data_IF_307016183777
#
_entry.id   IF_307016183777
#
_cell.length_a   1.000
_cell.length_b   1.000
_cell.length_c   1.000
_cell.angle_alpha   90.00
_cell.angle_beta   90.00
_cell.angle_gamma   90.00
#
_symmetry.space_group_name_H-M   'P 1'
#
loop_
_entity.id
_entity.type
_entity.pdbx_description
1 polymer ?
#
# COMPACT_ATOMS: atom_id res chain seq x y z
N UNK A 1 -23.17 20.40 20.35
CA UNK A 1 -21.79 20.59 19.28
C UNK A 1 -20.82 20.23 20.01
N UNK A 2 -20.10 20.56 21.37
CA UNK A 2 -18.84 20.69 22.00
C UNK A 2 -18.07 19.03 21.34
N UNK A 3 -18.71 18.53 21.98
CA UNK A 3 -18.19 16.95 22.05
C UNK A 3 -17.86 16.48 20.30
N UNK A 4 -18.84 16.45 19.61
CA UNK A 4 -18.79 16.65 18.33
C UNK A 4 -17.57 17.42 17.96
N UNK A 5 -17.36 18.60 18.13
CA UNK A 5 -15.86 19.25 17.76
C UNK A 5 -14.80 18.69 18.51
N UNK A 6 -14.47 18.14 19.44
CA UNK A 6 -13.50 17.65 20.29
C UNK A 6 -13.07 16.18 19.67
N UNK A 7 -14.08 15.25 19.20
CA UNK A 7 -14.24 14.00 19.03
C UNK A 7 -13.29 14.49 17.35
N UNK A 8 -14.16 15.27 16.48
CA UNK A 8 -13.30 15.56 14.80
C UNK A 8 -12.14 16.38 14.99
N UNK A 9 -11.07 16.98 16.28
CA UNK A 9 -10.07 17.47 16.42
C UNK A 9 -9.02 16.56 16.74
N UNK A 10 -10.08 15.27 17.98
CA UNK A 10 -8.99 14.50 18.08
C UNK A 10 -8.73 13.00 16.64
N UNK A 11 -9.43 13.17 16.30
CA UNK A 11 -9.25 12.19 15.14
C UNK A 11 -8.24 12.98 13.82
N UNK A 12 -8.38 14.62 14.31
CA UNK A 12 -7.41 15.03 13.22
C UNK A 12 -8.49 15.31 11.90
N UNK A 13 -10.00 15.57 12.15
CA UNK A 13 -10.72 15.82 11.02
C UNK A 13 -11.09 17.30 10.35
N UNK A 14 -10.81 18.51 11.97
CA UNK A 14 -10.59 19.62 11.89
C UNK A 14 -9.26 20.04 10.88
N UNK A 15 -7.94 19.07 10.88
CA UNK A 15 -6.75 19.26 10.64
C UNK A 15 -7.16 19.06 8.70
N UNK A 16 -7.53 17.98 8.39
CA UNK A 16 -8.24 17.32 7.04
C UNK A 16 -8.89 18.51 6.18
N UNK A 17 -10.03 19.30 6.82
CA UNK A 17 -10.94 20.19 6.41
C UNK A 17 -10.02 21.27 5.99
N UNK A 18 -9.11 21.87 7.12
CA UNK A 18 -8.17 23.24 7.05
C UNK A 18 -7.18 23.06 5.61
N UNK A 19 -6.89 21.81 5.40
CA UNK A 19 -6.50 21.54 4.26
C UNK A 19 -6.28 21.89 3.05
N UNK A 20 -5.15 22.21 2.37
CA UNK A 20 -4.91 23.21 0.82
C UNK A 20 -6.26 22.20 0.00
N UNK A 21 -6.39 23.22 -1.15
CA UNK A 21 -7.19 22.55 -2.07
C UNK A 21 -6.72 21.78 -2.72
N UNK A 22 -4.98 21.36 -3.42
CA UNK A 22 -4.70 19.99 -4.00
C UNK A 22 -4.35 19.05 -2.58
N UNK A 23 -3.99 19.31 -1.68
CA UNK A 23 -4.35 18.16 -1.09
C UNK A 23 -5.60 17.22 -0.77
N UNK A 24 -6.87 18.14 -1.23
CA UNK A 24 -8.16 17.01 -1.32
C UNK A 24 -8.43 17.09 -2.51
N UNK A 25 -7.70 17.28 -3.55
CA UNK A 25 -7.84 16.82 -4.56
C UNK A 25 -6.58 15.62 -4.77
N UNK A 26 -5.95 15.35 -4.30
CA UNK A 26 -4.91 14.20 -4.35
C UNK A 26 -5.52 13.46 -3.42
N UNK A 27 -6.15 13.45 -2.76
CA UNK A 27 -6.72 12.46 -1.77
C UNK A 27 -7.97 11.85 -2.73
N UNK A 28 -8.84 12.98 -3.51
CA UNK A 28 -9.70 12.20 -4.21
C UNK A 28 -9.58 11.80 -5.22
N UNK A 29 -8.50 12.30 -5.97
CA UNK A 29 -7.52 11.41 -7.17
C UNK A 29 -7.24 10.04 -6.72
N UNK A 30 -6.80 9.68 -5.86
CA UNK A 30 -5.96 8.58 -5.22
C UNK A 30 -7.15 7.71 -4.89
N UNK A 31 -8.29 8.17 -4.14
CA UNK A 31 -9.73 7.40 -3.94
C UNK A 31 -10.44 7.28 -5.33
N UNK A 32 -10.72 7.77 -6.56
CA UNK A 32 -10.87 7.04 -7.41
C UNK A 32 -10.28 6.09 -8.29
N UNK A 33 -8.87 6.52 -7.74
CA UNK A 33 -7.73 5.20 -8.45
C UNK A 33 -7.88 3.83 -7.80
N UNK A 34 -8.30 3.91 -6.72
CA UNK A 34 -8.35 2.59 -5.81
C UNK A 34 -9.79 2.26 -6.04
N UNK A 35 -10.68 2.77 -6.02
CA UNK A 35 -12.42 2.23 -6.24
C UNK A 35 -11.92 1.47 -7.37
N UNK A 36 -11.24 2.02 -8.87
CA UNK A 36 -10.93 1.25 -9.78
C UNK A 36 -9.93 0.21 -9.53
N UNK A 37 -9.55 0.11 -8.88
CA UNK A 37 -8.41 -1.37 -8.13
C UNK A 37 -9.42 -2.14 -7.94
N UNK A 38 -9.99 -1.81 -6.53
CA UNK A 38 -11.10 -2.74 -6.11
C UNK A 38 -11.89 -3.15 -7.21
N UNK A 39 -12.42 -2.53 -7.93
CA UNK A 39 -13.68 -3.42 -9.55
C UNK A 39 -12.69 -3.97 -9.81
N UNK A 40 -11.36 -3.67 -10.59
CA UNK A 40 -10.48 -5.00 -11.24
C UNK A 40 -10.04 -5.72 -10.81
N UNK A 41 -9.44 -5.85 -9.30
CA UNK A 41 -8.75 -6.88 -8.64
C UNK A 41 -10.15 -8.01 -8.24
N UNK A 42 -11.10 -7.74 -8.00
CA UNK A 42 -12.35 -8.67 -8.11
C UNK A 42 -12.84 -9.27 -9.20
N UNK A 43 -12.41 -8.75 -10.60
CA UNK A 43 -13.11 -9.37 -11.63
C UNK A 43 -12.22 -10.13 -12.64
N UNK A 44 -10.63 -9.47 -12.44
CA UNK A 44 -9.47 -9.79 -12.95
C UNK A 44 -9.21 -11.47 -13.68
N UNK A 45 -9.35 -11.92 -12.41
CA UNK A 45 -8.84 -13.70 -12.42
C UNK A 45 -9.96 -14.35 -13.30
N UNK A 46 -11.19 -14.05 -12.86
CA UNK A 46 -12.81 -14.30 -13.33
C UNK A 46 -12.37 -14.20 -15.16
N UNK A 47 -12.16 -12.65 -15.18
CA UNK A 47 -12.48 -12.31 -16.74
C UNK A 47 -11.43 -13.36 -17.60
N UNK A 48 -10.00 -12.99 -17.54
CA UNK A 48 -8.72 -13.99 -18.01
C UNK A 48 -9.66 -15.39 -17.74
N UNK A 49 -10.14 -15.97 -16.95
CA UNK A 49 -10.38 -17.52 -16.97
C UNK A 49 -11.50 -17.77 -17.85
N UNK A 50 -12.58 -16.70 -17.83
CA UNK A 50 -13.41 -17.17 -18.75
C UNK A 50 -13.27 -16.82 -20.73
N UNK A 51 -11.76 -15.88 -20.78
CA UNK A 51 -11.42 -15.92 -22.11
C UNK A 51 -10.76 -16.94 -22.53
N UNK A 52 -10.42 -18.24 -21.64
CA UNK A 52 -10.41 -19.46 -21.54
C UNK A 52 -8.97 -19.09 -21.56
N UNK A 53 -8.60 -18.51 -20.84
CA UNK A 53 -6.80 -17.97 -20.04
C UNK A 53 -6.54 -19.36 -19.10
N UNK A 54 -5.65 -20.09 -19.83
CA UNK A 54 -5.24 -21.19 -18.62
C UNK A 54 -4.62 -20.11 -17.13
N UNK A 55 -5.33 -21.16 -15.72
CA UNK A 55 -4.51 -20.26 -14.58
C UNK A 55 -3.44 -20.25 -14.21
N UNK A 56 -2.49 -21.22 -14.87
CA UNK A 56 -0.94 -20.71 -15.16
C UNK A 56 -0.68 -19.33 -15.93
N UNK A 57 -1.20 -19.37 -16.66
CA UNK A 57 -1.01 -17.79 -17.86
C UNK A 57 -1.34 -17.04 -16.60
N UNK A 58 -2.43 -16.47 -16.38
CA UNK A 58 -2.76 -15.79 -15.30
C UNK A 58 -1.88 -15.60 -14.11
N UNK A 59 -1.53 -16.71 -13.90
CA UNK A 59 -0.23 -16.49 -12.42
C UNK A 59 0.80 -15.91 -13.59
N UNK A 60 1.12 -16.05 -14.24
CA UNK A 60 2.15 -15.77 -14.76
C UNK A 60 1.69 -13.86 -15.41
N UNK A 61 0.37 -13.90 -15.58
CA UNK A 61 0.11 -12.55 -16.03
C UNK A 61 0.47 -11.63 -14.71
N UNK A 62 -0.22 -11.91 -13.81
CA UNK A 62 0.04 -11.30 -11.95
C UNK A 62 1.65 -10.90 -12.24
N UNK A 63 2.25 -11.90 -12.02
CA UNK A 63 3.92 -11.91 -12.26
C UNK A 63 4.33 -10.63 -12.61
N UNK A 64 3.95 -11.28 -13.99
CA UNK A 64 4.67 -10.06 -15.12
C UNK A 64 4.51 -8.14 -15.02
N UNK A 65 2.67 -8.24 -14.84
CA UNK A 65 2.35 -7.24 -14.06
C UNK A 65 2.76 -6.55 -12.91
N UNK A 66 2.99 -7.13 -11.82
CA UNK A 66 3.96 -6.96 -10.81
C UNK A 66 5.90 -6.37 -10.83
N UNK A 67 5.78 -7.28 -11.91
CA UNK A 67 7.46 -6.78 -12.28
C UNK A 67 7.40 -5.46 -13.04
N UNK A 68 6.49 -5.80 -14.10
CA UNK A 68 6.20 -4.26 -14.70
C UNK A 68 6.10 -2.55 -13.64
N UNK A 69 5.23 -3.06 -13.21
CA UNK A 69 5.04 -1.94 -11.91
C UNK A 69 6.10 -1.28 -11.21
N UNK A 70 7.33 -2.46 -10.87
CA UNK A 70 8.08 -2.49 -10.01
C UNK A 70 8.97 -1.43 -11.22
N UNK A 71 9.33 -2.09 -11.91
CA UNK A 71 10.33 -0.91 -13.39
C UNK A 71 9.85 -0.31 -13.88
N UNK A 72 8.45 0.41 -13.62
CA UNK A 72 7.79 1.33 -14.30
C UNK A 72 8.06 2.61 -13.14
N UNK A 73 7.52 1.75 -11.88
CA UNK A 73 8.03 2.46 -10.78
C UNK A 73 9.37 3.49 -10.63
N UNK A 74 10.27 2.67 -10.98
CA UNK A 74 11.89 2.97 -10.38
C UNK A 74 12.02 3.94 -11.52
N UNK A 75 11.83 4.22 -12.61
CA UNK A 75 12.14 4.57 -14.31
C UNK A 75 10.87 6.38 -13.82
N UNK A 76 9.70 5.85 -13.65
CA UNK A 76 8.96 7.02 -13.60
C UNK A 76 9.57 7.75 -12.18
N UNK A 77 9.75 7.37 -11.00
CA UNK A 77 10.26 7.99 -10.05
C UNK A 77 11.92 8.78 -10.16
N UNK A 78 12.60 8.32 -11.37
CA UNK A 78 13.92 8.80 -11.40
C UNK A 78 13.93 9.87 -12.83
N UNK A 79 12.78 9.95 -13.29
CA UNK A 79 12.26 10.75 -14.28
C UNK A 79 11.35 11.98 -14.20
N UNK A 80 10.52 11.90 -12.82
CA UNK A 80 9.63 12.36 -12.14
C UNK A 80 9.92 13.72 -11.84
N UNK A 81 10.79 14.55 -11.12
CA UNK A 81 11.37 15.53 -10.93
C UNK A 81 11.88 16.39 -12.29
N UNK A 82 11.88 15.71 -12.84
CA UNK A 82 12.49 16.23 -14.84
C UNK A 82 11.30 16.61 -15.33
N UNK A 83 10.33 15.75 -15.23
CA UNK A 83 8.99 16.24 -16.23
C UNK A 83 8.07 16.74 -15.55
N UNK A 84 8.07 16.96 -14.06
CA UNK A 84 7.23 17.77 -13.55
C UNK A 84 6.00 16.65 -13.03
N UNK A 85 5.63 17.07 -11.86
CA UNK A 85 4.97 15.91 -10.72
C UNK A 85 3.39 16.04 -12.01
N UNK A 86 2.67 16.76 -12.09
CA UNK A 86 1.64 17.15 -12.86
C UNK A 86 1.36 16.32 -14.03
N UNK A 87 2.01 16.36 -14.85
CA UNK A 87 1.93 16.16 -15.92
C UNK A 87 2.60 14.47 -16.05
N UNK A 88 3.40 14.07 -14.95
CA UNK A 88 3.38 12.69 -14.57
C UNK A 88 1.85 11.81 -14.24
N UNK A 89 1.34 13.03 -13.36
CA UNK A 89 -0.07 12.49 -12.91
C UNK A 89 -1.13 12.58 -14.19
N UNK A 90 -0.75 13.30 -15.30
CA UNK A 90 -1.82 13.36 -16.39
C UNK A 90 -1.40 12.16 -16.82
N UNK A 91 0.12 11.78 -17.20
CA UNK A 91 -0.01 10.71 -18.42
C UNK A 91 -0.50 9.23 -17.73
N UNK A 92 -0.50 9.36 -16.16
CA UNK A 92 -0.90 8.41 -15.48
C UNK A 92 -2.42 7.64 -15.60
N UNK A 93 -2.86 9.03 -15.44
CA UNK A 93 -4.99 9.02 -16.13
C UNK A 93 -4.74 8.98 -17.54
N UNK A 94 -4.03 9.05 -18.21
CA UNK A 94 -4.20 8.31 -20.19
C UNK A 94 -3.91 7.22 -20.15
N UNK A 95 -3.11 6.69 -19.29
CA UNK A 95 -2.27 5.41 -19.35
C UNK A 95 -3.64 4.47 -18.71
N UNK A 96 -4.37 4.86 -17.57
CA UNK A 96 -5.78 4.22 -17.08
C UNK A 96 -6.45 3.87 -17.85
N UNK A 97 -6.83 5.56 -18.29
CA UNK A 97 -7.95 5.46 -19.66
C UNK A 97 -7.85 4.24 -20.57
N UNK A 98 -6.65 4.20 -21.24
CA UNK A 98 -6.39 3.42 -22.28
C UNK A 98 -6.39 2.28 -21.94
N UNK A 99 -5.93 1.78 -20.53
CA UNK A 99 -5.98 0.19 -19.92
C UNK A 99 -7.45 -0.45 -20.45
N UNK A 100 -8.43 0.54 -19.15
CA UNK A 100 -9.75 0.50 -19.53
C UNK A 100 -10.43 0.25 -20.93
N UNK A 101 -9.71 0.95 -21.52
CA UNK A 101 -10.64 0.65 -23.00
C UNK A 101 -10.01 -0.69 -23.69
N UNK A 102 -8.88 -1.04 -23.18
CA UNK A 102 -8.13 -2.26 -23.89
C UNK A 102 -8.63 -3.67 -23.60
N UNK A 103 -9.15 -3.38 -22.16
CA UNK A 103 -9.63 -4.39 -21.56
C UNK A 103 -11.50 -4.56 -21.49
N UNK A 104 -11.88 -3.57 -22.03
CA UNK A 104 -13.12 -3.72 -22.30
C UNK A 104 -13.37 -3.87 -23.95
N UNK A 105 -12.18 -3.98 -25.17
CA UNK A 105 -12.48 -4.30 -26.37
C UNK A 105 -11.66 -5.76 -26.63
N UNK A 106 -10.31 -6.11 -26.17
CA UNK A 106 -9.71 -6.96 -26.61
C UNK A 106 -9.63 -8.25 -25.76
N UNK A 107 -9.47 -9.79 -26.56
CA UNK A 107 -9.73 -10.73 -26.00
C UNK A 107 -7.91 -10.94 -25.76
N UNK A 108 -7.40 -10.86 -26.08
CA UNK A 108 -5.91 -11.33 -26.62
C UNK A 108 -5.03 -11.01 -25.15
N UNK A 109 -4.82 -12.33 -24.52
CA UNK A 109 -3.33 -12.45 -23.43
C UNK A 109 -2.61 -11.13 -23.75
N UNK A 110 -1.73 -11.27 -24.82
CA UNK A 110 -0.40 -10.70 -24.90
C UNK A 110 -0.70 -9.12 -24.62
N UNK A 111 -2.12 -8.47 -25.40
CA UNK A 111 -2.77 -7.54 -25.98
C UNK A 111 -3.13 -6.84 -24.01
N UNK A 112 -3.89 -7.58 -23.54
CA UNK A 112 -4.26 -7.70 -22.23
C UNK A 112 -3.11 -7.09 -21.27
N UNK A 113 -2.16 -8.46 -21.13
CA UNK A 113 -0.80 -8.17 -21.03
C UNK A 113 0.12 -7.01 -20.68
N UNK A 114 0.26 -6.26 -22.16
CA UNK A 114 1.03 -4.77 -22.19
C UNK A 114 0.25 -4.00 -21.35
N UNK A 115 -1.49 -4.16 -21.50
CA UNK A 115 -2.05 -2.78 -21.35
C UNK A 115 -1.96 -3.14 -19.57
N UNK A 116 -1.75 -4.04 -19.19
CA UNK A 116 -2.01 -4.22 -17.81
C UNK A 116 -0.51 -3.78 -17.42
N UNK A 117 0.52 -4.20 -17.64
CA UNK A 117 2.14 -3.82 -17.43
C UNK A 117 2.11 -2.09 -17.58
N UNK A 118 1.77 -1.42 -18.17
CA UNK A 118 2.04 0.35 -18.31
C UNK A 118 0.83 0.73 -18.29
N UNK A 119 -0.78 0.49 -18.50
CA UNK A 119 -1.48 0.71 -17.97
C UNK A 119 -2.64 0.88 -16.51
N UNK A 120 -1.34 0.83 -15.11
CA UNK A 120 -1.71 0.88 -14.18
C UNK A 120 -2.78 0.00 -13.67
N UNK A 121 -2.71 -1.48 -14.33
CA UNK A 121 -4.01 -1.97 -13.75
C UNK A 121 -3.21 -3.11 -12.53
N UNK A 122 -3.34 -2.99 -11.29
CA UNK A 122 -3.11 -3.48 -10.45
C UNK A 122 -3.56 -4.91 -10.30
N UNK A 123 -2.96 -6.05 -10.10
CA UNK A 123 -3.62 -7.07 -9.85
C UNK A 123 -3.48 -7.97 -8.23
N UNK A 124 -2.78 -7.05 -7.55
CA UNK A 124 -3.18 -7.15 -5.98
C UNK A 124 -3.72 -6.64 -4.95
N UNK A 125 -4.73 -5.31 -6.01
CA UNK A 125 -5.60 -4.31 -4.99
C UNK A 125 -4.93 -3.15 -4.90
N UNK A 126 -3.70 -3.35 -4.22
CA UNK A 126 -2.78 -2.78 -3.57
C UNK A 126 -1.89 -1.88 -4.50
N UNK A 127 -1.40 -0.59 -4.49
CA UNK A 127 -0.25 0.47 -5.52
C UNK A 127 0.68 0.12 -4.86
N UNK A 128 1.70 -0.57 -5.86
CA UNK A 128 3.03 -0.32 -5.49
C UNK A 128 3.79 0.30 -6.79
N UNK A 129 2.86 1.16 -7.12
CA UNK A 129 3.63 2.09 -8.38
C UNK A 129 3.96 3.79 -8.00
N UNK A 130 4.36 4.49 -9.13
CA UNK A 130 5.61 5.33 -8.53
C UNK A 130 4.42 6.50 -8.84
N UNK A 131 3.11 6.82 -8.70
CA UNK A 131 1.53 7.55 -8.41
C UNK A 131 1.86 7.78 -6.74
N UNK A 132 1.95 6.85 -6.43
CA UNK A 132 1.86 6.87 -4.94
C UNK A 132 2.74 7.92 -4.26
N UNK A 133 4.29 7.37 -4.78
CA UNK A 133 5.29 8.27 -4.25
C UNK A 133 5.65 9.44 -4.64
N UNK A 134 4.83 9.66 -5.31
CA UNK A 134 4.72 11.36 -6.94
C UNK A 134 3.38 11.92 -5.71
N UNK A 135 2.37 11.35 -5.32
CA UNK A 135 1.74 12.21 -4.23
C UNK A 135 1.74 12.10 -2.90
N UNK A 136 2.67 11.58 -2.39
CA UNK A 136 3.17 11.27 -1.22
C UNK A 136 4.36 12.41 -0.91
N UNK A 137 4.95 12.34 -1.60
CA UNK A 137 5.67 13.70 -1.57
C UNK A 137 5.31 14.96 -2.20
N UNK A 138 4.46 14.93 -3.03
CA UNK A 138 3.68 16.22 -3.22
C UNK A 138 2.68 17.20 -2.01
N UNK A 139 2.24 16.23 -0.95
CA UNK A 139 1.32 16.03 -0.30
C UNK A 139 2.40 16.31 1.14
N UNK A 140 3.84 15.84 1.26
CA UNK A 140 4.43 16.21 2.15
C UNK A 140 5.14 17.90 1.78
N UNK A 141 5.39 18.50 0.35
CA UNK A 141 5.97 19.84 0.18
C UNK A 141 4.42 20.74 0.43
N UNK A 142 3.12 20.11 0.45
CA UNK A 142 1.83 21.11 0.63
C UNK A 142 1.56 21.15 1.81
N UNK A 143 1.95 20.24 3.15
CA UNK A 143 1.15 20.50 4.37
C UNK A 143 2.58 20.26 5.20
N UNK A 144 2.33 21.63 6.34
CA UNK A 144 3.20 21.86 7.40
C UNK A 144 3.57 20.34 7.99
N UNK A 145 4.75 20.21 8.55
CA UNK A 145 5.20 18.78 8.79
C UNK A 145 4.67 18.75 10.71
N UNK A 146 3.87 19.59 11.03
CA UNK A 146 3.09 18.83 12.52
C UNK A 146 1.65 18.48 11.80
N UNK A 147 1.05 18.42 10.67
CA UNK A 147 0.15 18.39 9.92
C UNK A 147 0.19 16.65 9.06
N UNK A 148 1.24 17.04 8.42
CA UNK A 148 1.63 15.50 7.73
C UNK A 148 1.19 14.38 8.03
N UNK A 149 1.52 13.40 9.70
CA UNK A 149 0.83 12.33 9.83
C UNK A 149 -0.78 12.04 9.84
N UNK A 150 -1.06 13.26 10.29
CA UNK A 150 -2.69 13.23 10.55
C UNK A 150 -3.39 13.05 9.18
N UNK A 151 -2.64 13.81 7.82
CA UNK A 151 -3.05 13.70 6.62
C UNK A 151 -3.14 12.63 6.37
N UNK A 152 -1.39 11.69 5.86
CA UNK A 152 -1.11 10.94 5.51
C UNK A 152 -1.77 9.49 6.11
N UNK A 153 -2.77 9.43 7.49
CA UNK A 153 -3.71 8.68 8.11
C UNK A 153 -4.78 8.29 7.23
N UNK A 154 -5.78 9.76 6.75
CA UNK A 154 -6.55 9.87 6.54
C UNK A 154 -6.37 9.57 5.10
N UNK A 155 -5.40 10.11 4.10
CA UNK A 155 -5.01 9.55 2.69
C UNK A 155 -5.23 7.99 2.87
N UNK A 156 -4.36 7.29 3.31
CA UNK A 156 -4.51 5.84 3.25
C UNK A 156 -5.85 5.42 3.75
N UNK A 157 -6.35 5.57 5.11
CA UNK A 157 -7.79 5.14 5.41
C UNK A 157 -8.58 5.28 4.11
N UNK A 158 -8.97 6.08 3.52
CA UNK A 158 -9.58 7.35 2.13
C UNK A 158 -9.44 6.10 0.88
N UNK A 159 -8.43 5.56 0.90
CA UNK A 159 -7.78 4.55 -0.19
C UNK A 159 -8.01 3.62 0.20
N UNK A 160 -8.14 3.06 1.34
CA UNK A 160 -8.72 1.66 1.66
C UNK A 160 -10.13 1.88 1.46
N UNK A 161 -10.61 2.64 2.22
CA UNK A 161 -12.84 3.01 1.76
C UNK A 161 -12.74 2.40 0.55
N UNK A 162 -12.46 3.19 -0.53
CA UNK A 162 -12.12 3.40 -1.55
C UNK A 162 -12.22 1.98 -2.46
N UNK A 163 -11.10 1.65 -2.62
CA UNK A 163 -11.09 0.36 -3.14
C UNK A 163 -11.70 -0.94 -2.20
N UNK A 164 -12.54 -0.85 -1.08
CA UNK A 164 -13.56 -1.65 -0.55
C UNK A 164 -14.34 -1.65 -1.48
N UNK A 165 -14.93 0.22 -1.19
CA UNK A 165 -16.49 0.56 -2.38
C UNK A 165 -16.30 -0.25 -4.10
N UNK A 166 -15.03 -0.17 -4.31
CA UNK A 166 -14.75 -0.64 -5.38
C UNK A 166 -15.12 -2.24 -5.48
N UNK A 167 -14.86 -3.09 -5.00
CA UNK A 167 -15.06 -4.18 -4.57
C UNK A 167 -16.53 -4.54 -4.77
N UNK A 168 -17.12 -3.66 -3.45
CA UNK A 168 -18.61 -3.68 -3.36
C UNK A 168 -19.28 -4.07 -4.32
N UNK A 169 -19.19 -2.66 -5.26
CA UNK A 169 -20.01 -2.15 -6.24
C UNK A 169 -19.51 -2.81 -7.52
N UNK A 170 -17.85 -3.22 -7.95
CA UNK A 170 -18.33 -4.87 -8.66
C UNK A 170 -18.97 -5.29 -8.61
N UNK A 171 -19.29 -6.23 -7.64
CA UNK A 171 -19.51 -7.34 -7.61
C UNK A 171 -21.26 -6.78 -7.73
N UNK A 172 -21.81 -6.50 -7.60
CA UNK A 172 -22.82 -6.03 -7.25
C UNK A 172 -23.67 -5.36 -8.61
N UNK A 173 -22.58 -4.30 -9.18
CA UNK A 173 -22.87 -4.35 -10.56
C UNK A 173 -23.01 -5.78 -11.92
N UNK A 174 -21.33 -6.16 -11.54
CA UNK A 174 -21.85 -7.54 -12.29
C UNK A 174 -22.35 -8.59 -12.20
N UNK A 175 -22.99 -8.89 -10.89
CA UNK A 175 -24.28 -9.88 -10.86
C UNK A 175 -25.43 -8.97 -11.37
N UNK A 176 -26.02 -7.97 -11.66
CA UNK A 176 -26.81 -7.13 -12.28
C UNK A 176 -26.80 -7.73 -13.67
N UNK A 177 -26.17 -6.72 -14.10
CA UNK A 177 -25.78 -7.20 -15.51
C UNK A 177 -25.80 -9.00 -15.88
N UNK A 178 -25.13 -10.00 -14.97
CA UNK A 178 -25.11 -11.26 -15.68
C UNK A 178 -26.69 -11.87 -15.08
N UNK A 179 -27.50 -10.84 -14.60
CA UNK A 179 -28.74 -11.77 -14.19
C UNK A 179 -30.23 -11.17 -15.82
N UNK A 180 -29.41 -10.22 -15.81
CA UNK A 180 -30.24 -9.55 -17.50
C UNK A 180 -30.35 -10.29 -18.84
N UNK A 181 -31.26 -11.13 -19.29
CA UNK A 181 -30.21 -12.29 -20.34
C UNK A 181 -29.82 -11.53 -21.73
N UNK A 182 -29.35 -10.06 -21.78
CA UNK A 182 -29.07 -9.86 -22.79
C UNK A 182 -27.34 -9.73 -23.04
N UNK A 183 -27.45 -10.21 -21.54
CA UNK A 183 -25.31 -9.71 -21.49
C UNK A 183 -24.67 -11.21 -20.75
N UNK A 184 -23.66 -11.28 -22.01
CA UNK A 184 -22.69 -12.25 -21.64
C UNK A 184 -22.05 -12.05 -20.38
N UNK A 185 -21.40 -13.02 -19.48
CA UNK A 185 -20.50 -12.85 -18.13
C UNK A 185 -19.27 -12.30 -18.58
N UNK A 186 -18.84 -12.10 -20.01
CA UNK A 186 -17.65 -11.65 -20.56
C UNK A 186 -17.91 -10.15 -20.72
N UNK A 187 -19.18 -9.64 -21.19
CA UNK A 187 -19.48 -8.29 -21.36
C UNK A 187 -19.73 -7.72 -19.74
N UNK A 188 -20.25 -8.24 -19.02
CA UNK A 188 -20.71 -7.88 -17.53
C UNK A 188 -18.91 -7.27 -17.14
N UNK A 189 -17.52 -8.21 -17.54
CA UNK A 189 -16.18 -8.01 -16.65
C UNK A 189 -15.84 -6.99 -18.11
N UNK A 190 -16.45 -6.63 -18.78
CA UNK A 190 -15.62 -5.21 -19.91
C UNK A 190 -16.36 -4.45 -19.45
N UNK A 191 -17.88 -4.25 -18.76
CA UNK A 191 -17.94 -3.41 -18.54
C UNK A 191 -17.55 -2.44 -17.11
N UNK A 192 -17.30 -3.79 -16.46
CA UNK A 192 -16.28 -3.16 -15.23
C UNK A 192 -15.27 -2.04 -15.60
N UNK A 193 -14.54 -2.80 -16.16
CA UNK A 193 -13.50 -2.57 -17.32
C UNK A 193 -13.64 -1.36 -18.02
N UNK A 194 -14.79 -0.71 -18.52
CA UNK A 194 -14.86 0.51 -19.05
C UNK A 194 -15.37 1.35 -17.71
N UNK A 195 -15.80 1.11 -16.96
CA UNK A 195 -15.95 2.27 -15.53
C UNK A 195 -14.63 2.54 -14.98
N UNK A 196 -13.87 1.57 -15.16
CA UNK A 196 -12.20 1.91 -14.50
C UNK A 196 -11.68 2.87 -15.57
N UNK A 197 -11.96 2.74 -17.00
CA UNK A 197 -11.55 4.17 -18.33
C UNK A 197 -12.18 5.59 -17.44
N UNK A 198 -13.80 5.01 -17.09
CA UNK A 198 -14.37 6.80 -16.08
C UNK A 198 -13.73 6.94 -15.48
N UNK A 199 -13.16 5.95 -14.21
CA UNK A 199 -12.74 6.53 -13.37
C UNK A 199 -11.22 7.35 -13.69
N UNK A 200 -10.74 7.13 -14.39
CA UNK A 200 -9.25 7.55 -15.50
C UNK A 200 -9.68 8.80 -15.80
N UNK A 201 -10.78 8.98 -16.43
CA UNK A 201 -11.56 10.32 -17.18
C UNK A 201 -11.79 11.40 -15.92
N UNK A 202 -12.60 10.92 -14.88
CA UNK A 202 -12.87 11.91 -13.87
C UNK A 202 -11.67 12.58 -13.04
N UNK A 203 -10.73 11.40 -12.72
CA UNK A 203 -9.14 11.56 -12.13
C UNK A 203 -8.45 12.24 -13.24
N UNK A 204 -8.14 12.23 -14.48
CA UNK A 204 -7.72 13.01 -15.17
C UNK A 204 -8.44 15.09 -15.59
N UNK A 205 -10.05 14.98 -15.16
CA UNK A 205 -10.40 16.02 -14.72
C UNK A 205 -9.67 16.71 -13.84
N UNK A 206 -9.98 15.80 -11.88
CA UNK A 206 -9.23 16.51 -11.08
C UNK A 206 -7.72 17.14 -11.39
N UNK A 207 -7.17 16.49 -11.91
CA UNK A 207 -5.45 16.89 -12.32
C UNK A 207 -5.58 17.85 -12.75
N UNK A 208 -6.37 18.43 -13.83
CA UNK A 208 -6.05 19.38 -14.30
C UNK A 208 -6.42 20.63 -13.71
N UNK A 209 -7.05 20.68 -12.77
CA UNK A 209 -7.71 21.38 -11.49
C UNK A 209 -6.31 21.69 -10.13
N UNK A 210 -5.06 20.89 -10.61
CA UNK A 210 -4.20 20.85 -9.17
C UNK A 210 -3.56 22.18 -9.66
N UNK A 211 -3.07 23.19 -8.62
CA UNK A 211 -2.19 24.57 -9.05
C UNK A 211 -0.48 24.18 -9.10
N UNK A 212 0.00 25.39 -9.79
CA UNK A 212 1.45 25.05 -9.97
C UNK A 212 1.94 24.87 -8.41
N UNK A 213 1.28 24.85 -7.51
CA UNK A 213 2.20 24.63 -6.25
C UNK A 213 2.32 23.13 -5.70
N UNK A 214 1.91 22.76 -6.38
CA UNK A 214 2.34 20.96 -6.60
C UNK A 214 3.43 20.65 -7.49
N UNK A 215 3.84 21.78 -7.97
CA UNK A 215 5.98 20.93 -8.87
C UNK A 215 6.61 21.81 -7.90
N UNK A 216 7.78 21.34 -7.88
CA UNK A 216 9.01 20.84 -7.33
C UNK A 216 9.09 22.78 -6.96
N UNK A 217 9.28 23.31 -8.39
CA UNK A 217 9.71 25.06 -8.66
C UNK A 217 8.81 25.76 -7.54
N UNK A 218 7.69 25.48 -7.47
CA UNK A 218 6.43 26.01 -6.82
C UNK A 218 6.96 25.61 -5.50
N UNK A 219 7.44 24.74 -4.58
CA UNK A 219 7.62 24.25 -3.48
C UNK A 219 8.89 25.16 -3.29
N UNK A 220 9.65 25.23 -4.05
CA UNK A 220 10.86 26.26 -3.82
C UNK A 220 10.61 28.35 -3.51
N UNK A 221 9.77 28.27 -4.45
CA UNK A 221 8.94 29.87 -4.48
C UNK A 221 7.97 30.29 -2.97
N UNK A 222 7.63 28.98 -2.01
CA UNK A 222 6.80 29.02 -1.41
C UNK A 222 7.44 29.31 0.04
N UNK A 223 8.95 28.27 -0.20
CA UNK A 223 9.98 28.32 0.90
C UNK A 223 11.04 29.50 1.03
N UNK A 224 10.50 30.46 -0.26
CA UNK A 224 11.14 31.91 -0.34
C UNK A 224 10.24 32.97 0.27
N UNK A 225 8.85 32.35 -0.40
CA UNK A 225 7.79 33.39 0.57
C UNK A 225 7.57 33.51 1.77
N UNK A 226 7.53 32.42 2.60
CA UNK A 226 8.27 32.23 4.07
C UNK A 226 9.32 32.86 4.21
N UNK A 227 9.62 34.06 4.82
CA UNK A 227 10.67 34.14 5.67
C UNK A 227 10.93 33.17 6.96
N UNK A 228 12.05 32.97 7.29
CA UNK A 228 12.50 32.53 8.70
C UNK A 228 11.59 33.39 9.56
N UNK A 229 10.63 32.40 10.11
CA UNK A 229 10.00 33.32 11.21
C UNK A 229 11.46 34.19 12.44
N UNK A 230 11.24 35.03 12.41
CA UNK A 230 12.61 35.80 12.97
C UNK A 230 12.04 35.05 14.60
N UNK A 231 13.11 33.98 14.94
CA UNK A 231 13.45 33.50 16.29
C UNK A 231 14.11 35.09 16.61
N UNK A 232 13.25 35.50 17.94
CA UNK A 232 13.22 36.38 18.49
C UNK A 232 14.55 36.77 19.11
N UNK A 233 15.58 37.28 18.70
CA UNK A 233 17.08 37.50 18.93
C UNK A 233 16.71 38.77 20.26
N UNK A 234 15.81 38.95 21.02
CA UNK A 234 15.34 39.84 22.19
C UNK A 234 14.86 38.88 23.74
N UNK A 235 16.07 38.43 23.98
CA UNK A 235 16.21 38.83 25.61
C UNK A 235 17.60 38.39 26.15
N UNK A 236 18.06 39.89 26.08
CA UNK A 236 19.34 39.74 26.62
C UNK A 236 19.18 40.03 27.93
N UNK A 237 18.39 39.39 29.08
CA UNK A 237 18.97 39.37 30.43
C UNK A 237 19.67 38.59 30.88
N UNK A 238 20.69 38.95 31.22
CA UNK A 238 22.00 38.37 31.97
C UNK A 238 21.67 37.13 32.84
N UNK A 239 20.93 36.02 32.53
CA UNK A 239 21.03 35.20 33.89
C UNK A 239 22.51 34.22 33.79
N UNK A 240 23.47 34.45 34.90
CA UNK A 240 25.04 33.80 35.32
C UNK A 240 24.86 32.40 35.23
N UNK A 241 25.34 31.96 33.65
CA UNK A 241 25.60 30.78 34.26
C UNK A 241 26.97 30.88 35.29
N UNK A 242 26.93 29.96 36.01
CA UNK A 242 28.30 29.93 36.77
C UNK A 242 29.49 29.57 35.65
N UNK A 243 30.61 30.41 35.76
CA UNK A 243 31.19 30.03 34.68
C UNK A 243 32.56 28.87 35.70
N UNK A 244 32.08 27.51 35.15
CA UNK A 244 32.69 26.56 35.63
C UNK A 244 34.17 26.61 34.68
N UNK A 245 35.20 26.99 35.72
CA UNK A 245 36.71 26.71 35.15
C UNK A 245 37.24 26.12 33.75
N UNK A 246 37.46 27.14 32.89
CA UNK A 246 37.93 27.17 32.17
C UNK A 246 40.02 27.04 32.23
N UNK A 247 39.72 24.92 32.54
CA UNK A 247 40.81 24.37 32.37
C UNK A 247 41.64 24.85 30.96
N UNK A 248 42.55 25.21 31.77
CA UNK A 248 43.80 25.63 30.20
C UNK A 248 44.35 24.15 29.51
N UNK A 249 43.84 23.63 28.57
CA UNK A 249 44.38 22.87 27.91
C UNK A 249 42.84 22.52 26.79
N UNK A 250 42.90 23.99 25.32
CA UNK A 250 42.17 24.15 24.74
C UNK A 250 42.93 23.46 23.62
N UNK A 251 42.29 21.85 23.54
CA UNK A 251 42.20 20.98 22.39
C UNK A 251 40.77 21.01 22.04
N UNK A 252 39.96 21.44 20.76
CA UNK A 252 39.16 21.14 20.28
C UNK A 252 38.61 19.76 20.41
N UNK A 253 37.41 19.05 21.49
CA UNK A 253 37.17 17.75 21.39
C UNK A 253 36.93 17.32 19.65
N UNK A 254 37.84 15.73 19.45
CA UNK A 254 37.90 15.48 18.47
C UNK A 254 36.30 15.85 17.60
N UNK A 255 36.36 16.06 16.61
CA UNK A 255 34.71 16.12 16.15
C UNK A 255 34.43 14.42 15.56
N UNK A 256 33.39 13.71 16.12
CA UNK A 256 33.27 11.91 15.89
C UNK A 256 33.68 12.19 14.31
N UNK A 257 34.55 11.53 14.16
CA UNK A 257 34.61 11.02 12.45
C UNK A 257 33.58 9.98 12.27
N UNK A 258 32.48 10.48 11.33
CA UNK A 258 31.41 9.65 10.83
C UNK A 258 31.84 8.76 10.26
N UNK A 259 31.68 6.91 10.40
CA UNK A 259 32.08 5.96 9.72
C UNK A 259 31.79 6.26 8.26
N UNK A 260 32.57 5.84 7.31
CA UNK A 260 32.68 5.70 6.27
C UNK A 260 31.11 4.88 5.45
N UNK A 261 30.59 5.82 4.31
CA UNK A 261 28.93 5.62 4.10
C UNK A 261 29.46 4.92 2.85
N UNK A 262 28.55 3.88 2.26
CA UNK A 262 29.10 3.70 0.67
C UNK A 262 28.18 4.17 -0.46
N UNK A 263 28.13 4.24 -1.63
CA UNK A 263 26.99 5.28 -2.35
C UNK A 263 25.82 4.88 -2.36
N UNK A 264 25.27 3.81 -1.18
CA UNK A 264 23.68 3.78 -0.88
C UNK A 264 23.43 4.61 0.20
N UNK A 265 24.27 5.18 0.84
CA UNK A 265 24.32 6.19 2.36
C UNK A 265 24.38 5.52 3.21
N UNK A 266 24.59 3.61 3.21
CA UNK A 266 24.83 3.24 4.77
C UNK A 266 25.98 2.72 5.16
N UNK A 267 26.06 2.72 6.62
CA UNK A 267 27.21 2.16 7.02
C UNK A 267 26.81 0.95 7.65
N UNK A 268 28.35 0.49 7.60
CA UNK A 268 28.69 -1.49 8.01
C UNK A 268 27.60 -2.02 8.71
N UNK A 269 27.16 -1.50 9.70
CA UNK A 269 26.33 -2.04 10.96
C UNK A 269 24.96 -2.16 10.21
N UNK A 270 24.24 -1.04 9.56
CA UNK A 270 22.93 -0.65 8.80
C UNK A 270 23.11 -2.00 8.02
N UNK A 271 24.23 -2.29 7.01
CA UNK A 271 24.31 -3.25 6.43
C UNK A 271 23.70 -4.63 6.86
N UNK A 272 24.16 -5.32 7.47
CA UNK A 272 23.40 -6.47 8.38
C UNK A 272 22.22 -6.77 9.04
N UNK A 273 21.85 -5.66 9.47
CA UNK A 273 20.35 -4.99 9.66
C UNK A 273 19.35 -5.50 8.48
N UNK A 274 19.87 -4.26 7.38
CA UNK A 274 19.55 -4.18 6.41
C UNK A 274 19.10 -5.69 5.40
N UNK A 275 19.90 -6.71 5.43
CA UNK A 275 20.15 -7.69 4.92
C UNK A 275 19.50 -8.92 6.09
N UNK A 276 19.25 -8.58 7.71
CA UNK A 276 18.44 -9.39 7.94
C UNK A 276 16.69 -9.16 7.84
N UNK A 277 16.26 -7.85 8.05
CA UNK A 277 14.98 -7.20 7.85
C UNK A 277 14.49 -7.79 6.37
N UNK A 278 15.35 -7.58 5.12
CA UNK A 278 15.09 -8.09 3.59
C UNK A 278 15.30 -9.25 3.57
N UNK A 279 15.87 -10.40 4.35
CA UNK A 279 15.18 -11.66 4.56
C UNK A 279 13.87 -11.82 4.82
N UNK A 280 13.59 -11.40 6.09
CA UNK A 280 11.98 -11.64 6.84
C UNK A 280 11.33 -11.08 6.08
N UNK A 281 11.26 -9.69 5.56
CA UNK A 281 10.07 -8.94 5.04
C UNK A 281 10.28 -9.53 3.46
N UNK A 282 11.22 -10.15 3.03
CA UNK A 282 11.54 -10.81 1.45
C UNK A 282 10.39 -12.01 1.95
N UNK A 283 10.32 -13.12 3.00
CA UNK A 283 9.82 -14.32 2.93
C UNK A 283 8.09 -14.47 3.31
N UNK A 284 7.64 -12.80 3.96
CA UNK A 284 6.56 -12.48 4.88
C UNK A 284 5.72 -11.77 3.04
N UNK A 285 6.66 -10.78 1.68
CA UNK A 285 6.10 -10.72 0.98
C UNK A 285 5.95 -11.68 -0.25
N UNK A 286 7.13 -13.12 -0.18
CA UNK A 286 7.06 -14.28 -0.66
C UNK A 286 5.21 -14.57 -0.43
N UNK A 287 5.72 -14.98 0.60
CA UNK A 287 4.03 -15.40 1.33
C UNK A 287 2.33 -14.97 1.06
N UNK A 288 2.66 -13.14 0.80
CA UNK A 288 2.08 -12.63 0.17
C UNK A 288 1.26 -13.21 -0.85
N UNK A 289 1.95 -13.18 -1.95
CA UNK A 289 2.38 -12.92 -3.53
C UNK A 289 1.55 -14.75 -3.24
N UNK A 290 2.10 -15.25 -2.66
CA UNK A 290 1.45 -16.76 -3.17
C UNK A 290 0.03 -16.75 -2.81
N UNK A 291 -0.81 -16.35 -2.30
CA UNK A 291 -2.11 -15.52 -1.77
C UNK A 291 -2.86 -14.05 -2.38
N UNK A 292 -2.24 -14.06 -3.47
CA UNK A 292 -2.94 -12.38 -4.56
C UNK A 292 -4.61 -12.57 -3.88
N UNK A 293 -4.91 -11.10 -3.89
CA UNK A 293 -6.08 -11.07 -3.48
C UNK A 293 -7.30 -11.76 -4.79
N UNK A 294 -7.09 -11.27 -5.43
CA UNK A 294 -7.37 -11.48 -7.37
C UNK A 294 -7.62 -12.93 -7.09
N UNK A 295 -6.55 -13.83 -6.87
CA UNK A 295 -6.57 -15.66 -6.43
C UNK A 295 -7.86 -15.94 -5.31
N UNK A 296 -7.68 -15.29 -4.35
CA UNK A 296 -8.67 -15.55 -3.43
C UNK A 296 -10.16 -15.61 -3.27
N UNK A 297 -10.14 -14.49 -4.36
CA UNK A 297 -11.29 -13.85 -4.85
C UNK A 297 -11.99 -15.21 -5.27
N UNK A 298 -11.36 -15.39 -7.03
CA UNK A 298 -11.54 -16.81 -7.67
C UNK A 298 -11.34 -18.25 -6.97
N UNK A 299 -10.39 -18.19 -5.94
CA UNK A 299 -11.22 -19.51 -5.02
C UNK A 299 -12.33 -19.61 -4.78
N UNK A 300 -12.43 -18.37 -3.94
CA UNK A 300 -13.87 -18.70 -3.25
C UNK A 300 -15.10 -18.54 -4.83
N UNK A 301 -15.15 -18.11 -5.52
CA UNK A 301 -16.32 -18.24 -6.70
C UNK A 301 -15.93 -19.03 -7.23
N UNK A 302 -15.17 -20.06 -7.54
CA UNK A 302 -14.97 -21.55 -7.46
C UNK A 302 -15.28 -22.78 -7.10
N UNK A 303 -15.36 -22.84 -5.55
CA UNK A 303 -14.97 -23.29 -4.62
C UNK A 303 -16.88 -23.61 -4.22
N UNK A 304 -17.17 -22.24 -4.12
CA UNK A 304 -18.24 -22.29 -3.44
C UNK A 304 -19.42 -22.29 -4.62
N UNK A 305 -19.21 -21.80 -5.92
CA UNK A 305 -20.24 -21.44 -6.71
C UNK A 305 -20.77 -20.26 -6.60
N UNK A 306 -19.98 -18.89 -5.92
CA UNK A 306 -20.86 -17.65 -5.37
C UNK A 306 -20.77 -16.91 -6.24
N UNK A 307 -22.05 -15.70 -6.33
CA UNK A 307 -22.03 -14.76 -6.81
C UNK A 307 -21.33 -13.72 -7.14
N UNK A 308 -21.29 -12.43 -7.89
CA UNK A 308 -20.37 -11.29 -7.65
C UNK A 308 -20.40 -11.05 -6.81
N UNK A 309 -22.21 -10.58 -6.26
CA UNK A 309 -22.68 -9.65 -5.50
C UNK A 309 -21.40 -9.86 -4.36
N UNK A 310 -22.09 -11.62 -3.49
CA UNK A 310 -21.91 -12.20 -2.39
C UNK A 310 -19.79 -11.55 -2.38
N UNK A 311 -19.43 -12.05 -3.31
CA UNK A 311 -18.18 -12.08 -3.32
C UNK A 311 -17.47 -10.34 -2.76
N UNK A 312 -18.38 -9.27 -3.99
CA UNK A 312 -18.06 -7.82 -3.42
C UNK A 312 -18.61 -7.36 -2.01
N UNK A 313 -19.60 -8.22 -1.43
CA UNK A 313 -20.32 -7.99 -0.21
C UNK A 313 -19.26 -8.25 1.16
N UNK A 314 -18.18 -9.70 0.75
CA UNK A 314 -17.41 -10.06 1.52
C UNK A 314 -16.25 -10.07 1.42
N UNK A 315 -15.65 -9.28 0.27
CA UNK A 315 -14.31 -8.25 0.82
C UNK A 315 -14.82 -6.80 1.38
N UNK A 316 -15.46 -6.47 0.95
CA UNK A 316 -15.80 -5.27 1.68
C UNK A 316 -15.45 -5.16 3.42
N UNK A 317 -17.18 -6.06 3.30
CA UNK A 317 -16.44 -6.08 5.03
C UNK A 317 -15.26 -6.99 5.11
N UNK A 318 -14.69 -7.65 4.83
CA UNK A 318 -13.25 -8.08 5.16
C UNK A 318 -12.28 -6.98 5.63
N UNK A 319 -12.59 -5.78 4.45
CA UNK A 319 -11.83 -4.54 4.69
C UNK A 319 -12.27 -3.57 5.36
N UNK A 320 -13.47 -3.48 5.79
CA UNK A 320 -14.06 -2.39 7.20
C UNK A 320 -13.92 -3.56 8.31
N UNK A 321 -13.78 -4.29 8.49
CA UNK A 321 -13.13 -4.64 9.97
C UNK A 321 -11.54 -4.74 9.84
N UNK A 322 -10.88 -4.87 8.42
CA UNK A 322 -9.22 -4.49 8.71
C UNK A 322 -9.02 -3.41 9.04
N UNK A 323 -9.70 -2.12 8.78
CA UNK A 323 -9.48 -0.63 8.82
C UNK A 323 -9.54 -0.59 10.66
N UNK A 324 -10.90 -0.99 10.67
CA UNK A 324 -11.58 -0.61 12.47
C UNK A 324 -10.34 -1.32 13.02
N UNK A 325 -9.94 -2.65 12.52
CA UNK A 325 -8.92 -3.50 13.92
C UNK A 325 -7.31 -2.47 13.71
N UNK A 326 -7.19 -2.03 12.22
CA UNK A 326 -5.92 -1.15 12.70
C UNK A 326 -5.74 -0.05 13.34
N UNK A 327 -6.76 0.52 13.61
CA UNK A 327 -6.77 1.92 14.19
C UNK A 327 -6.55 1.21 15.97
N UNK A 328 -6.87 0.01 16.39
CA UNK A 328 -6.32 -0.42 17.54
C UNK A 328 -4.91 -0.92 17.52
N UNK A 329 -4.27 -1.03 16.59
CA UNK A 329 -2.88 -1.78 16.64
C UNK A 329 -1.94 -0.76 17.48
N UNK A 330 -2.05 0.55 17.28
CA UNK A 330 -1.07 1.67 18.04
C UNK A 330 -1.33 1.55 19.05
N UNK A 331 -3.00 0.79 20.10
CA UNK A 331 -2.83 1.03 21.10
C UNK A 331 -2.94 -0.20 21.66
N UNK A 332 -2.56 -1.12 21.31
CA UNK A 332 -1.59 -2.85 21.60
C UNK A 332 -0.30 -2.83 21.53
N UNK A 333 0.53 -2.05 20.59
CA UNK A 333 1.50 -1.69 21.09
C UNK A 333 2.20 -0.87 21.30
N UNK A 334 1.32 0.20 22.13
CA UNK A 334 2.05 0.84 23.58
C UNK A 334 1.56 0.07 24.88
N UNK A 335 0.87 -1.40 24.64
CA UNK A 335 0.94 -1.96 25.63
C UNK A 335 1.97 -2.94 25.64
N UNK A 336 2.05 -3.71 24.82
CA UNK A 336 3.06 -4.94 24.58
C UNK A 336 4.25 -5.25 23.61
N UNK A 337 4.42 -4.13 23.53
CA UNK A 337 5.63 -3.36 22.18
C UNK A 337 5.14 -3.66 20.84
N UNK A 338 6.11 -3.04 20.16
CA UNK A 338 5.75 -2.90 18.42
C UNK A 338 6.51 -4.40 17.95
N UNK A 339 7.25 -5.16 18.31
CA UNK A 339 7.67 -6.48 17.26
C UNK A 339 6.78 -7.57 17.80
N UNK A 340 6.66 -7.28 19.60
CA UNK A 340 5.20 -8.14 19.99
C UNK A 340 3.79 -8.39 19.15
N UNK A 341 3.49 -6.57 19.17
CA UNK A 341 2.07 -6.58 18.67
C UNK A 341 2.12 -7.20 17.05
N UNK A 342 3.73 -6.86 16.41
CA UNK A 342 3.33 -7.62 15.26
C UNK A 342 3.15 -8.82 15.07
N UNK A 343 3.92 -9.84 15.80
CA UNK A 343 3.86 -11.30 15.94
C UNK A 343 2.64 -11.80 16.11
N UNK A 344 2.27 -11.15 17.24
CA UNK A 344 0.83 -11.89 18.21
C UNK A 344 -0.65 -11.26 17.29
N UNK A 345 -0.47 -10.27 16.31
CA UNK A 345 -1.57 -10.07 15.09
C UNK A 345 -0.78 -10.95 14.11
N UNK A 346 0.04 -10.71 13.36
CA UNK A 346 -0.17 -11.93 12.18
C UNK A 346 -0.10 -13.22 12.41
N UNK A 347 0.65 -13.85 13.85
CA UNK A 347 0.57 -15.02 13.76
C UNK A 347 -0.99 -15.92 13.43
N UNK A 348 -1.88 -15.32 14.37
CA UNK A 348 -2.97 -15.88 14.49
C UNK A 348 -3.57 -15.15 12.76
N UNK A 349 -3.75 -14.55 12.08
CA UNK A 349 -4.25 -14.30 10.68
C UNK A 349 -3.26 -15.92 9.98
N UNK A 350 -1.86 -15.85 10.05
CA UNK A 350 -1.51 -16.76 9.13
C UNK A 350 -1.93 -18.43 9.49
N UNK A 351 -2.68 -18.68 10.76
CA UNK A 351 -3.26 -19.87 11.17
C UNK A 351 -4.58 -19.76 10.13
N UNK A 352 -5.37 -18.71 10.42
CA UNK A 352 -6.41 -18.59 9.27
C UNK A 352 -6.51 -18.96 8.55
N UNK A 353 -5.41 -18.00 7.43
CA UNK A 353 -5.20 -18.62 6.53
C UNK A 353 -4.81 -19.64 5.67
N UNK A 354 -3.87 -20.73 6.78
CA UNK A 354 -3.84 -21.78 6.27
C UNK A 354 -5.33 -23.02 6.73
N UNK A 355 -5.88 -22.40 7.46
CA UNK A 355 -7.31 -23.17 7.61
C UNK A 355 -8.77 -23.11 6.26
N UNK A 356 -8.26 -21.56 6.09
CA UNK A 356 -9.80 -21.41 4.85
C UNK A 356 -10.03 -22.43 3.97
N UNK A 357 -8.62 -23.01 3.71
CA UNK A 357 -9.03 -24.23 1.94
C UNK A 357 -9.63 -25.66 2.96
N UNK A 358 -9.19 -25.51 4.35
CA UNK A 358 -10.10 -27.01 5.07
C UNK A 358 -11.72 -26.46 5.53
N UNK A 359 -12.05 -25.35 4.92
CA UNK A 359 -13.57 -24.99 5.36
C UNK A 359 -14.25 -25.83 4.63
N UNK A 360 -14.90 -26.46 4.83
CA UNK A 360 -16.45 -27.41 4.53
C UNK A 360 -17.33 -26.31 3.68
N UNK A 361 -17.99 -24.84 4.06
CA UNK A 361 -18.68 -24.45 3.91
C UNK A 361 -18.27 -22.96 3.37
N UNK A 362 -19.12 -22.47 2.98
CA UNK A 362 -18.77 -20.72 2.70
C UNK A 362 -18.83 -19.84 4.32
N UNK A 363 -19.91 -19.75 5.02
CA UNK A 363 -19.78 -19.49 6.36
C UNK A 363 -18.32 -19.40 7.37
N UNK A 364 -18.34 -20.89 7.42
CA UNK A 364 -16.84 -21.28 7.89
C UNK A 364 -15.36 -20.57 7.12
N UNK A 365 -15.45 -20.51 5.79
CA UNK A 365 -14.69 -19.85 5.23
C UNK A 365 -14.42 -18.78 5.11
N UNK A 366 -15.63 -17.72 5.13
CA UNK A 366 -15.54 -16.60 5.27
C UNK A 366 -15.56 -15.67 6.56
N UNK A 367 -15.84 -16.77 7.99
CA UNK A 367 -15.76 -16.61 9.01
C UNK A 367 -13.82 -16.63 9.25
N UNK A 368 -13.36 -17.05 8.86
CA UNK A 368 -11.95 -17.46 8.88
C UNK A 368 -11.09 -16.71 7.82
N UNK A 369 -12.06 -15.90 7.20
CA UNK A 369 -11.29 -15.04 5.96
C UNK A 369 -11.61 -13.54 6.60
N UNK A 370 -12.93 -12.97 7.56
CA UNK A 370 -12.87 -12.18 8.37
C UNK A 370 -11.83 -11.97 9.58
N UNK A 371 -11.53 -13.24 10.09
CA UNK A 371 -10.86 -13.87 11.52
C UNK A 371 -9.29 -13.02 10.98
N UNK A 372 -9.04 -13.46 9.58
CA UNK A 372 -7.43 -13.23 9.34
C UNK A 372 -7.36 -11.94 9.08
N UNK A 373 -8.61 -11.17 8.29
CA UNK A 373 -8.13 -9.61 7.83
C UNK A 373 -8.42 -8.69 9.30
N UNK A 374 -9.27 -8.66 10.05
CA UNK A 374 -8.97 -8.80 11.51
C UNK A 374 -7.69 -8.62 12.22
N UNK A 375 -7.15 -9.52 12.20
CA UNK A 375 -5.52 -9.76 12.76
C UNK A 375 -4.65 -9.34 11.79
N UNK A 376 -4.96 -9.65 10.65
CA UNK A 376 -3.52 -9.53 9.70
C UNK A 376 -2.94 -7.69 9.09
N UNK A 377 -4.06 -7.01 9.31
CA UNK A 377 -3.81 -5.53 9.36
C UNK A 377 -3.24 -4.57 10.76
N UNK A 378 -3.32 -5.32 11.39
CA UNK A 378 -2.97 -4.70 13.04
C UNK A 378 -1.07 -4.27 12.86
N UNK A 379 -0.71 -4.96 12.01
CA UNK A 379 1.24 -4.78 12.12
C UNK A 379 1.54 -3.58 11.21
N UNK A 380 1.20 -2.62 10.54
CA UNK A 380 1.25 -1.51 9.68
C UNK A 380 1.49 -0.28 10.92
N UNK A 381 1.23 0.23 12.07
CA UNK A 381 2.11 1.12 12.77
C UNK A 381 2.60 0.35 13.25
N UNK A 382 2.84 -0.60 13.94
CA UNK A 382 3.90 -1.33 14.67
C UNK A 382 5.20 -1.40 13.98
N UNK A 383 4.75 -1.77 12.83
CA UNK A 383 6.13 -2.13 12.08
C UNK A 383 7.09 -0.86 12.00
N UNK A 384 6.17 0.24 11.19
CA UNK A 384 6.66 1.60 11.34
C UNK A 384 7.72 2.01 12.36
N UNK A 385 6.52 2.19 13.15
CA UNK A 385 7.37 2.54 14.58
C UNK A 385 8.54 1.61 15.08
N UNK A 386 8.68 0.51 14.62
CA UNK A 386 9.88 -0.51 14.96
C UNK A 386 10.59 -0.30 14.29
N UNK A 387 10.83 -0.02 12.63
CA UNK A 387 11.93 0.98 12.05
C UNK A 387 12.44 1.88 12.14
N UNK A 388 11.14 2.50 12.46
CA UNK A 388 11.68 3.77 12.88
C UNK A 388 12.75 3.89 14.25
N UNK A 389 12.49 3.02 15.05
CA UNK A 389 13.55 2.98 16.23
C UNK A 389 14.70 2.52 15.73
N UNK A 390 14.60 1.60 15.36
CA UNK A 390 15.75 0.26 15.13
C UNK A 390 16.88 0.55 14.21
N UNK A 391 16.31 1.72 13.11
CA UNK A 391 16.99 2.47 11.76
C UNK A 391 17.64 4.01 11.94
N UNK A 392 18.73 4.14 11.92
CA UNK A 392 19.35 5.72 12.07
C UNK A 392 18.37 6.40 11.02
N UNK A 393 17.98 7.88 11.18
CA UNK A 393 17.11 8.79 10.74
C UNK A 393 18.15 8.94 9.48
N UNK A 394 19.06 8.95 9.41
CA UNK A 394 20.22 9.58 7.95
C UNK A 394 20.03 8.03 6.97
N UNK A 395 19.86 7.23 7.94
CA UNK A 395 19.89 5.88 6.76
C UNK A 395 18.48 5.77 6.50
N UNK A 396 17.25 6.14 7.45
CA UNK A 396 16.35 5.44 6.98
C UNK A 396 15.43 5.36 6.08
N UNK A 397 15.64 6.38 4.76
CA UNK A 397 15.01 6.25 3.73
C UNK A 397 15.36 5.70 2.91
N UNK A 398 16.76 5.37 2.67
CA UNK A 398 17.72 4.51 2.18
C UNK A 398 17.08 2.64 2.31
N UNK A 399 17.94 2.81 3.59
CA UNK A 399 16.47 1.42 4.13
C UNK A 399 15.52 0.93 3.85
N UNK A 400 14.53 2.01 3.63
CA UNK A 400 12.88 1.65 3.15
C UNK A 400 13.10 1.21 2.10
N UNK A 401 13.82 1.97 1.25
CA UNK A 401 13.56 2.29 -0.28
C UNK A 401 14.30 0.69 -0.89
N UNK A 402 15.54 0.45 0.22
CA UNK A 402 15.95 -0.81 -0.64
C UNK A 402 14.93 -2.47 -0.08
N UNK A 403 14.40 -2.16 1.23
CA UNK A 403 13.15 -3.18 1.93
C UNK A 403 12.18 -3.41 0.63
N UNK A 404 11.84 -2.31 0.47
CA UNK A 404 10.45 -2.26 -0.46
C UNK A 404 11.03 -2.94 -1.87
N UNK A 405 11.76 -2.50 -2.17
CA UNK A 405 12.24 -3.43 -3.60
C UNK A 405 12.64 -4.76 -3.04
N UNK A 406 13.41 -5.50 -2.14
CA UNK A 406 13.00 -6.82 -1.90
C UNK A 406 11.92 -7.35 -1.90
N UNK A 407 11.03 -7.00 -0.86
CA UNK A 407 9.59 -7.40 -0.76
C UNK A 407 9.14 -7.08 -2.26
N UNK A 408 8.74 -6.73 -3.29
CA UNK A 408 8.56 -6.28 -4.42
C UNK A 408 9.28 -7.33 -5.15
N UNK A 409 10.34 -7.90 -5.15
CA UNK A 409 10.52 -8.84 -6.02
C UNK A 409 10.15 -10.44 -5.65
N UNK A 410 10.57 -10.27 -4.34
CA UNK A 410 10.29 -11.21 -3.74
C UNK A 410 8.57 -11.61 -3.81
N UNK A 411 7.74 -10.57 -3.41
CA UNK A 411 5.89 -10.72 -4.05
C UNK A 411 5.22 -11.33 -5.54
N UNK A 412 6.07 -10.77 -6.40
CA UNK A 412 6.39 -10.90 -7.96
C UNK A 412 6.29 -12.48 -7.99
N UNK A 413 6.99 -13.40 -7.78
CA UNK A 413 7.19 -14.81 -8.09
C UNK A 413 5.84 -15.44 -7.84
N UNK A 414 4.84 -14.80 -6.48
CA UNK A 414 4.34 -15.87 -6.13
C UNK A 414 2.84 -16.48 -6.90
N UNK A 415 2.61 -15.68 -7.43
CA UNK A 415 1.02 -15.26 -8.38
C UNK A 415 1.41 -16.58 -9.63
N UNK A 416 2.93 -17.02 -10.19
CA UNK A 416 2.84 -17.74 -11.17
C UNK A 416 2.81 -19.18 -10.42
N UNK A 417 3.47 -19.18 -9.44
CA UNK A 417 3.75 -20.53 -8.46
C UNK A 417 2.14 -21.01 -8.08
N UNK A 418 1.15 -20.00 -7.61
CA UNK A 418 -0.48 -20.21 -7.38
C UNK A 418 -1.28 -20.76 -8.97
N UNK A 419 -0.53 -19.60 -10.14
CA UNK A 419 -1.42 -20.07 -10.91
C UNK A 419 -1.32 -21.47 -11.56
N UNK A 420 0.03 -22.05 -11.18
CA UNK A 420 0.32 -23.57 -11.82
C UNK A 420 -0.21 -24.45 -10.89
N UNK A 421 -0.36 -23.65 -9.60
CA UNK A 421 -1.31 -24.74 -8.38
C UNK A 421 -2.42 -25.01 -8.74
N UNK A 422 -3.51 -23.56 -8.65
CA UNK A 422 -4.77 -23.40 -9.43
C UNK A 422 -5.10 -24.23 -10.86
N UNK A 423 -4.08 -24.39 -12.22
CA UNK A 423 -4.58 -24.84 -12.62
C UNK A 423 -4.02 -26.35 -12.69
N UNK A 424 -4.20 -26.89 -11.61
CA UNK A 424 -4.07 -28.56 -10.89
C UNK A 424 -4.71 -28.93 -10.24
N UNK A 425 -5.96 -27.48 -9.70
CA UNK A 425 -7.29 -27.76 -8.46
C UNK A 425 -6.18 -27.94 -7.55
N UNK A 426 -4.71 -27.90 -7.33
CA UNK A 426 -4.25 -27.63 -5.83
C UNK A 426 -3.96 -26.49 -5.16
N UNK A 427 -4.42 -25.23 -5.84
CA UNK A 427 -4.52 -23.72 -5.42
C UNK A 427 -4.66 -23.70 -3.69
N UNK A 428 -5.42 -24.48 -3.04
CA UNK A 428 -5.30 -25.22 -2.03
C UNK A 428 -3.90 -24.88 -1.17
N UNK A 429 -2.80 -25.81 -1.78
CA UNK A 429 -1.58 -25.61 -1.10
C UNK A 429 -1.05 -24.29 -1.29
N UNK A 430 -1.40 -22.93 -1.78
CA UNK A 430 -0.67 -22.22 -2.01
C UNK A 430 -1.04 -20.78 -0.53
N UNK A 431 -2.24 -21.55 0.01
CA UNK A 431 -2.61 -21.37 1.12
C UNK A 431 -2.16 -21.54 2.32
N UNK A 432 -1.74 -22.54 2.33
CA UNK A 432 -1.58 -23.61 3.32
C UNK A 432 0.29 -23.13 3.40
N UNK A 433 0.64 -23.19 2.24
CA UNK A 433 2.24 -22.60 2.32
C UNK A 433 2.41 -21.18 2.64
N UNK A 434 1.60 -20.31 2.44
CA UNK A 434 1.49 -18.85 2.70
C UNK A 434 1.38 -18.78 3.83
N UNK A 435 0.51 -19.52 4.56
CA UNK A 435 0.54 -19.54 6.54
C UNK A 435 1.42 -19.68 6.87
N UNK A 436 2.32 -21.07 6.70
CA UNK A 436 3.03 -21.50 6.84
C UNK A 436 4.31 -20.74 6.80
N UNK A 437 4.71 -19.83 5.91
CA UNK A 437 5.86 -19.20 5.52
C UNK A 437 5.62 -17.70 6.49
N UNK A 438 4.29 -17.28 6.33
CA UNK A 438 4.29 -16.27 7.51
C UNK A 438 4.21 -16.10 8.76
N UNK A 439 3.24 -17.36 9.55
CA UNK A 439 3.99 -17.90 10.69
C UNK A 439 5.55 -17.86 10.76
N UNK A 440 6.23 -18.79 9.97
CA UNK A 440 7.59 -18.91 10.27
C UNK A 440 7.98 -17.48 10.43
N UNK A 441 7.83 -16.64 9.35
CA UNK A 441 8.22 -14.99 9.35
C UNK A 441 7.86 -14.71 10.71
N UNK A 442 7.15 -14.49 11.59
CA UNK A 442 6.37 -13.86 12.69
C UNK A 442 7.31 -14.58 13.94
N UNK A 443 7.13 -15.76 13.30
CA UNK A 443 8.81 -17.08 14.97
C UNK A 443 10.13 -16.14 15.00
N UNK A 444 10.64 -16.11 13.73
CA UNK A 444 11.16 -15.84 13.55
C UNK A 444 11.64 -13.80 13.90
N UNK A 445 10.48 -13.10 13.20
CA UNK A 445 10.55 -11.74 14.24
C UNK A 445 11.05 -11.69 15.71
N UNK A 446 10.16 -12.52 16.00
CA UNK A 446 10.09 -12.97 17.35
C UNK A 446 11.43 -13.29 18.43
N UNK A 447 12.01 -14.50 17.26
CA UNK A 447 13.02 -14.73 17.75
C UNK A 447 14.28 -14.19 18.18
N UNK A 448 15.12 -13.07 16.83
CA UNK A 448 15.72 -11.91 16.65
C UNK A 448 15.83 -10.68 17.35
N UNK A 449 14.10 -10.62 17.21
CA UNK A 449 13.61 -8.83 17.68
C UNK A 449 13.00 -9.07 19.34
N UNK A 450 12.66 -10.29 19.80
CA UNK A 450 11.88 -9.82 20.95
C UNK A 450 12.62 -9.29 22.20
N UNK A 451 14.06 -9.01 22.30
CA UNK A 451 14.95 -8.21 23.25
C UNK A 451 15.00 -6.89 22.54
N UNK A 452 15.05 -6.88 21.61
CA UNK A 452 15.45 -5.19 21.33
C UNK A 452 14.09 -4.27 21.45
N UNK A 453 12.80 -4.70 21.90
CA UNK A 453 11.92 -3.91 22.07
C UNK A 453 11.30 -3.44 23.48
N UNK A 454 12.28 -3.75 24.27
CA UNK A 454 12.47 -3.61 25.87
C UNK A 454 13.19 -1.58 25.87
N UNK A 455 14.53 -1.07 25.06
CA UNK A 455 14.75 0.15 25.43
C UNK A 455 13.65 0.97 24.26
#
# INVERSE_FOLDING_TARGET
>A
MPILQSIADEIGLSILSKAPRDAHLLILQRGFRLVAYGQSTLVLVQYLNKLNISDFRIGLFMTLTLVGDVLGSLVLTLFADKWGRRKVLTIGCGLMVSSGLVFCTSGSYFILLLAAIFGVISPSGNEIGPFKAIEESTLATLIPKEHRSTIFAWYGLFSAFSASLGSLTAGHITQYLQNEAFWSEIDSYRFVFAMYAMWGIIKGGLTLLLSDRCEVDGASAQQKANPPGEENSRDGTADQVPLLERGENGQPAPIPKEPPRNALGLTQETKEKVITLGLLFGLDNTASGLVPLSFVIYYFSTRFSLDPGTLGTTFFTTSVVAALSNLVAASLSRRIGNVKTMAFTHLPSAVFLSMIPLASTFTVARALLIARFCTAQMDGAPRSAFLANYIPDKERTSVMGIINVVKTICQSFGPSVTGYLAGRGWIRFSFMAAGAMKASYDLMILYFFSKASIQ
#
